data_IF_236884559610
#
_entry.id   IF_236884559610
#
_cell.length_a   1.000
_cell.length_b   1.000
_cell.length_c   1.000
_cell.angle_alpha   90.00
_cell.angle_beta   90.00
_cell.angle_gamma   90.00
#
_symmetry.space_group_name_H-M   'P 1'
#
loop_
_entity.id
_entity.type
_entity.pdbx_description
1 polymer ?
#
# COMPACT_ATOMS: atom_id res chain seq x y z
N UNK A 1 11.19 32.94 -8.21
CA UNK A 1 12.39 32.16 -8.04
C UNK A 1 12.83 31.90 -6.86
N UNK A 2 12.58 30.29 -5.96
CA UNK A 2 13.03 30.13 -5.28
C UNK A 2 12.37 28.44 -4.75
N UNK A 3 14.00 27.88 -5.45
CA UNK A 3 14.10 26.19 -5.08
C UNK A 3 15.34 26.43 -4.06
N UNK A 4 15.04 26.27 -3.29
CA UNK A 4 16.11 25.81 -2.39
C UNK A 4 15.94 24.77 -2.07
N UNK A 5 16.57 23.60 -3.08
CA UNK A 5 17.32 22.54 -2.43
C UNK A 5 17.12 21.66 -1.26
N UNK A 6 16.23 20.35 -1.56
CA UNK A 6 15.81 19.95 -0.49
C UNK A 6 17.08 18.82 0.20
N UNK A 7 18.27 18.73 -0.95
CA UNK A 7 19.83 18.36 -0.97
C UNK A 7 20.06 18.35 0.33
N UNK A 8 20.03 19.80 1.27
CA UNK A 8 20.72 20.73 2.00
C UNK A 8 20.42 20.06 3.26
N UNK A 9 19.50 19.27 3.51
CA UNK A 9 18.28 19.05 4.50
C UNK A 9 18.91 17.43 5.06
N UNK A 10 20.01 16.56 4.34
CA UNK A 10 20.07 15.20 4.21
C UNK A 10 21.62 15.08 5.14
N UNK A 11 22.25 15.85 5.21
CA UNK A 11 23.90 15.54 5.26
C UNK A 11 23.94 15.53 6.94
N UNK A 12 22.68 16.33 7.98
CA UNK A 12 23.48 16.24 8.98
C UNK A 12 23.09 15.56 10.08
N UNK A 13 22.97 13.59 9.72
CA UNK A 13 22.27 12.54 10.41
C UNK A 13 23.23 11.94 10.51
N UNK A 14 24.60 11.92 10.03
CA UNK A 14 25.31 10.45 10.03
C UNK A 14 26.33 10.88 11.07
N UNK A 15 26.03 9.91 12.43
CA UNK A 15 27.21 9.44 13.16
C UNK A 15 25.93 8.75 14.51
N UNK A 16 25.73 7.46 14.39
CA UNK A 16 26.39 6.38 15.65
C UNK A 16 25.76 5.03 15.51
N UNK A 17 26.57 3.93 15.88
CA UNK A 17 26.55 2.61 16.03
C UNK A 17 26.27 1.67 14.96
N UNK A 18 27.32 1.07 14.61
CA UNK A 18 27.11 -0.09 14.09
C UNK A 18 27.68 -1.21 14.66
N UNK A 19 27.32 -2.42 15.28
CA UNK A 19 27.30 -3.51 15.71
C UNK A 19 26.04 -4.58 16.17
N UNK A 20 26.32 -5.59 15.85
CA UNK A 20 26.14 -6.76 16.25
C UNK A 20 24.53 -7.36 16.46
N UNK A 21 23.66 -8.23 16.04
CA UNK A 21 23.45 -9.69 16.20
C UNK A 21 22.05 -10.36 16.03
N UNK A 22 22.40 -10.90 15.10
CA UNK A 22 21.26 -12.10 14.55
C UNK A 22 20.47 -12.86 15.74
N UNK A 23 18.93 -13.01 15.18
CA UNK A 23 18.47 -14.34 15.18
C UNK A 23 16.81 -14.37 15.53
N UNK A 24 15.98 -14.20 14.48
CA UNK A 24 14.84 -15.49 14.10
C UNK A 24 13.67 -14.99 15.10
N UNK A 25 12.51 -14.50 13.83
CA UNK A 25 11.59 -14.96 14.10
C UNK A 25 10.31 -14.10 13.22
N UNK A 26 10.04 -14.77 11.91
CA UNK A 26 8.45 -14.18 11.20
C UNK A 26 9.17 -13.23 10.29
N UNK A 27 9.33 -13.93 8.72
CA UNK A 27 8.98 -12.97 7.77
C UNK A 27 7.26 -13.20 7.22
N UNK A 28 6.84 -12.43 7.65
CA UNK A 28 5.46 -12.43 7.03
C UNK A 28 5.61 -12.11 5.32
N UNK A 29 5.62 -13.34 4.89
CA UNK A 29 5.43 -13.78 2.89
C UNK A 29 4.60 -12.79 2.87
N UNK A 30 4.50 -11.92 1.61
CA UNK A 30 3.81 -11.20 1.33
C UNK A 30 3.84 -11.61 -0.11
N UNK A 31 3.02 -12.29 -0.62
CA UNK A 31 3.80 -12.84 -2.00
C UNK A 31 2.45 -11.89 -3.24
N UNK A 32 2.85 -11.70 -4.30
CA UNK A 32 2.78 -11.14 -5.42
C UNK A 32 2.45 -12.08 -6.29
N UNK A 33 1.42 -12.87 -6.81
CA UNK A 33 1.26 -13.94 -7.48
C UNK A 33 2.35 -14.92 -7.87
N UNK A 34 2.65 -15.53 -6.51
CA UNK A 34 3.68 -16.06 -6.56
C UNK A 34 4.95 -16.37 -6.76
N UNK A 35 5.56 -14.83 -6.65
CA UNK A 35 7.04 -14.02 -6.82
C UNK A 35 7.17 -13.40 -5.54
N UNK A 36 8.63 -13.50 -5.39
CA UNK A 36 9.05 -12.46 -3.90
C UNK A 36 9.46 -11.47 -4.09
N UNK A 37 8.25 -10.36 -4.56
CA UNK A 37 8.70 -8.99 -5.06
C UNK A 37 8.93 -7.74 -3.86
N UNK A 38 8.68 -8.27 -2.72
CA UNK A 38 8.55 -7.17 -1.63
C UNK A 38 9.36 -7.32 -0.50
N UNK A 39 10.79 -6.86 -0.39
CA UNK A 39 11.66 -6.73 0.61
C UNK A 39 10.81 -6.02 1.57
N UNK A 40 10.51 -5.74 2.94
CA UNK A 40 9.96 -5.17 4.19
C UNK A 40 11.44 -4.45 4.96
N UNK A 41 11.14 -3.31 4.86
CA UNK A 41 11.82 -2.67 5.97
C UNK A 41 10.94 -2.18 7.12
N UNK A 42 11.13 -2.83 8.13
CA UNK A 42 10.62 -2.10 9.10
C UNK A 42 11.51 -1.01 10.36
N UNK A 43 10.21 -0.53 9.81
CA UNK A 43 10.83 1.31 10.77
C UNK A 43 10.10 1.23 11.93
N UNK A 44 9.01 0.84 12.33
CA UNK A 44 8.20 1.02 13.34
C UNK A 44 7.18 -0.13 13.22
N UNK A 45 6.51 -0.45 14.38
CA UNK A 45 5.52 -1.65 14.35
C UNK A 45 4.11 -1.77 13.48
N UNK A 46 4.19 -0.13 13.21
CA UNK A 46 3.07 -0.18 12.12
C UNK A 46 3.08 0.27 10.48
N UNK A 47 4.67 0.62 10.58
CA UNK A 47 4.94 1.23 9.16
C UNK A 47 6.13 0.30 8.55
N UNK A 48 5.64 -0.50 7.47
CA UNK A 48 6.00 -1.29 6.56
C UNK A 48 6.46 -0.51 5.74
N UNK A 49 7.87 -0.46 4.63
CA UNK A 49 8.15 -0.10 3.51
C UNK A 49 8.90 -0.90 2.27
N UNK A 50 8.74 -0.52 1.48
CA UNK A 50 9.12 -1.51 0.01
C UNK A 50 9.97 -0.68 -0.65
N UNK A 51 11.76 -1.00 -0.83
CA UNK A 51 12.72 0.01 -1.78
C UNK A 51 12.14 -0.28 -3.22
N UNK A 52 11.65 1.04 -3.48
CA UNK A 52 11.74 1.10 -5.09
C UNK A 52 12.42 0.79 -5.88
N UNK A 53 13.70 0.58 -5.65
CA UNK A 53 14.70 -0.03 -6.33
C UNK A 53 15.14 -1.37 -6.89
N UNK A 54 14.15 -2.13 -5.73
CA UNK A 54 13.85 -3.36 -5.85
C UNK A 54 12.75 -3.68 -6.65
N UNK A 55 11.63 -3.14 -6.45
CA UNK A 55 10.42 -3.26 -7.43
C UNK A 55 10.99 -3.04 -9.05
N UNK A 56 11.23 -1.75 -8.92
CA UNK A 56 12.14 -1.24 -10.66
C UNK A 56 12.80 -2.27 -11.04
N UNK A 57 13.70 -3.00 -10.31
CA UNK A 57 14.28 -4.35 -10.89
C UNK A 57 13.65 -5.14 -11.11
N UNK A 58 12.21 -5.75 -10.78
CA UNK A 58 11.91 -6.52 -11.04
C UNK A 58 10.70 -6.39 -11.79
N UNK A 59 10.54 -5.44 -12.30
CA UNK A 59 9.31 -5.30 -13.20
C UNK A 59 10.56 -4.46 -14.61
N UNK A 60 11.89 -4.18 -14.84
CA UNK A 60 12.03 -3.57 -15.60
C UNK A 60 12.31 -2.47 -15.86
N UNK A 61 11.71 -1.53 -15.00
CA UNK A 61 11.76 0.16 -14.99
C UNK A 61 12.87 0.77 -14.42
N UNK A 62 12.67 2.07 -15.42
CA UNK A 62 14.04 2.89 -14.90
C UNK A 62 13.82 3.50 -13.39
N UNK A 63 14.55 3.13 -12.61
CA UNK A 63 14.23 3.93 -11.09
C UNK A 63 14.56 5.12 -11.08
N UNK A 64 15.18 6.06 -11.72
CA UNK A 64 15.05 7.65 -11.56
C UNK A 64 13.74 8.10 -12.06
N UNK A 65 13.33 7.45 -13.19
CA UNK A 65 11.99 7.97 -13.77
C UNK A 65 10.95 7.68 -12.70
N UNK A 66 10.65 6.48 -12.33
CA UNK A 66 10.01 5.83 -11.46
C UNK A 66 10.11 6.72 -10.34
N UNK A 67 10.91 6.97 -9.50
CA UNK A 67 11.07 7.50 -8.29
C UNK A 67 10.90 8.86 -8.33
N UNK A 68 10.87 9.93 -9.53
CA UNK A 68 10.81 11.13 -10.16
C UNK A 68 9.46 11.08 -10.25
N UNK A 69 8.42 10.45 -10.75
CA UNK A 69 6.90 10.00 -11.18
C UNK A 69 6.29 9.94 -9.62
N UNK A 70 6.48 8.92 -8.82
CA UNK A 70 6.58 8.87 -7.65
C UNK A 70 6.69 10.36 -6.23
N UNK A 71 7.66 10.83 -6.51
CA UNK A 71 7.92 12.22 -5.74
C UNK A 71 6.53 13.28 -6.40
N UNK A 72 6.91 13.31 -8.16
CA UNK A 72 6.09 14.44 -8.83
C UNK A 72 4.13 14.05 -8.13
N UNK A 73 3.78 12.93 -7.78
CA UNK A 73 2.08 12.56 -7.39
C UNK A 73 2.20 12.67 -5.74
N UNK A 74 1.43 13.43 -5.41
CA UNK A 74 1.18 14.02 -3.86
C UNK A 74 0.70 13.29 -3.17
N UNK A 75 0.11 12.10 -3.40
CA UNK A 75 -0.48 10.73 -2.64
C UNK A 75 0.82 9.58 -2.86
N UNK A 76 1.60 9.43 -3.52
CA UNK A 76 2.72 8.72 -3.38
C UNK A 76 3.98 9.31 -2.61
N UNK A 77 3.88 10.70 -2.69
CA UNK A 77 5.29 11.59 -2.06
C UNK A 77 5.12 11.63 -0.57
N UNK A 78 3.96 11.21 -0.54
CA UNK A 78 3.29 11.62 1.90
C UNK A 78 3.81 10.13 2.42
N UNK A 79 4.13 9.23 1.27
CA UNK A 79 4.64 7.65 1.57
C UNK A 79 6.12 7.54 1.43
N UNK A 80 6.73 8.33 0.61
CA UNK A 80 8.30 7.81 0.24
C UNK A 80 9.32 8.47 1.74
N UNK A 81 9.97 7.92 1.58
CA UNK A 81 10.85 7.99 2.86
C UNK A 81 12.68 7.63 2.06
N UNK A 82 13.59 8.26 2.27
CA UNK A 82 15.03 7.94 2.18
C UNK A 82 15.37 7.28 3.38
N UNK A 83 15.82 5.74 3.30
CA UNK A 83 16.61 5.34 4.39
C UNK A 83 18.07 4.63 3.60
N UNK A 84 18.74 4.85 4.64
CA UNK A 84 20.46 4.14 4.65
C UNK A 84 20.64 4.51 2.98
N UNK A 85 20.04 5.63 2.16
CA UNK A 85 20.56 5.91 0.82
C UNK A 85 19.52 5.72 -0.03
N UNK A 86 18.57 4.44 0.37
CA UNK A 86 17.65 3.89 -0.77
C UNK A 86 16.35 4.15 -0.52
N UNK A 87 15.53 4.94 -1.71
CA UNK A 87 13.75 5.27 -1.89
C UNK A 87 13.43 4.09 -1.59
N UNK A 88 12.72 4.43 -0.60
CA UNK A 88 11.37 3.53 0.08
C UNK A 88 10.28 3.91 -0.26
N UNK A 89 9.21 3.19 -0.69
CA UNK A 89 7.35 3.70 -0.85
C UNK A 89 7.26 2.44 0.19
N UNK A 90 5.64 3.29 1.40
CA UNK A 90 5.19 2.66 2.11
C UNK A 90 4.57 2.17 1.34
N UNK A 91 4.48 0.15 2.05
CA UNK A 91 3.48 -0.96 1.55
C UNK A 91 2.10 -0.79 1.12
N UNK A 92 1.37 -0.13 1.31
CA UNK A 92 -0.15 0.27 1.66
C UNK A 92 -0.27 1.30 0.21
N UNK A 93 0.53 2.03 0.03
CA UNK A 93 1.02 2.99 -1.60
C UNK A 93 1.09 2.02 -2.96
N UNK A 94 1.92 0.93 -2.47
CA UNK A 94 2.54 0.06 -3.82
C UNK A 94 1.33 -0.28 -4.31
N UNK A 95 0.13 -0.43 -4.44
CA UNK A 95 -0.84 -1.07 -4.81
C UNK A 95 -1.19 0.05 -6.15
N UNK A 96 -1.38 1.43 -5.46
CA UNK A 96 -1.56 2.50 -6.28
C UNK A 96 -0.33 2.68 -7.09
N UNK A 97 0.55 2.77 -7.07
CA UNK A 97 2.10 2.86 -7.68
C UNK A 97 2.05 1.61 -9.11
N UNK A 98 1.63 0.87 -8.49
CA UNK A 98 1.42 0.03 -9.21
C UNK A 98 0.40 0.41 -10.46
N UNK A 99 -0.79 0.30 -9.86
CA UNK A 99 -1.93 0.92 -10.83
C UNK A 99 -1.96 1.88 -11.43
N UNK A 100 -0.97 2.98 -11.47
CA UNK A 100 -0.15 4.13 -12.28
C UNK A 100 1.20 4.06 -13.40
N UNK A 101 1.65 2.56 -13.68
CA UNK A 101 2.61 2.23 -13.94
C UNK A 101 2.14 1.83 -15.82
N UNK A 102 2.98 2.61 -16.97
CA UNK A 102 2.41 2.01 -18.14
C UNK A 102 3.24 0.67 -18.58
N UNK A 103 2.13 -0.33 -18.40
CA UNK A 103 2.26 -1.39 -19.07
C UNK A 103 3.54 -1.51 -20.38
N UNK A 104 3.88 -0.65 -20.97
CA UNK A 104 4.27 -0.68 -22.14
C UNK A 104 6.05 -0.38 -21.94
N UNK A 105 5.77 0.02 -20.41
CA UNK A 105 7.36 0.95 -19.94
C UNK A 105 8.03 -0.61 -19.38
N UNK A 106 7.32 -1.51 -18.94
CA UNK A 106 7.82 -2.73 -18.20
C UNK A 106 8.16 -3.88 -19.34
N UNK A 107 8.88 -4.77 -18.93
CA UNK A 107 9.51 -5.69 -19.19
C UNK A 107 8.44 -6.25 -19.85
N UNK A 108 8.55 -7.47 -20.84
CA UNK A 108 7.41 -8.56 -21.43
C UNK A 108 7.14 -9.44 -20.74
N UNK A 109 7.93 -10.03 -19.80
CA UNK A 109 7.47 -11.06 -18.40
C UNK A 109 6.22 -10.87 -17.72
N UNK A 110 6.61 -9.43 -17.47
CA UNK A 110 5.66 -9.24 -16.63
C UNK A 110 4.03 -8.10 -17.24
N UNK A 111 4.25 -7.61 -18.44
CA UNK A 111 3.49 -6.74 -18.66
C UNK A 111 1.71 -7.53 -19.10
N UNK A 112 1.75 -8.41 -18.92
CA UNK A 112 0.66 -9.45 -19.08
C UNK A 112 -0.29 -9.26 -17.65
N UNK A 113 0.73 -9.80 -16.67
CA UNK A 113 0.53 -10.06 -15.22
C UNK A 113 -0.22 -8.47 -14.65
N UNK A 114 0.90 -7.28 -15.02
CA UNK A 114 0.74 -5.81 -14.62
C UNK A 114 -0.76 -5.21 -15.18
N UNK A 115 -1.04 -5.75 -16.65
CA UNK A 115 -2.33 -5.40 -16.81
C UNK A 115 -3.42 -5.84 -16.39
N UNK A 116 -3.55 -7.47 -16.46
CA UNK A 116 -4.57 -7.99 -15.63
C UNK A 116 -4.98 -7.62 -14.22
N UNK A 117 -3.50 -7.00 -13.13
CA UNK A 117 -3.56 -6.12 -11.98
C UNK A 117 -4.15 -5.21 -12.12
N UNK A 118 -4.16 -4.67 -13.14
CA UNK A 118 -4.63 -2.91 -13.70
C UNK A 118 -6.28 -3.27 -13.58
N UNK A 119 -6.32 -4.40 -14.38
CA UNK A 119 -8.08 -4.30 -14.83
C UNK A 119 -8.43 -4.84 -13.46
N UNK A 120 -7.96 -5.54 -12.49
CA UNK A 120 -8.96 -6.27 -11.23
C UNK A 120 -9.23 -5.08 -10.59
N UNK A 121 -7.69 -4.33 -10.03
CA UNK A 121 -7.74 -3.07 -9.41
C UNK A 121 -8.63 -1.94 -9.85
N UNK A 122 -9.21 -1.92 -11.30
CA UNK A 122 -10.38 -0.71 -11.52
C UNK A 122 -11.60 -1.65 -11.25
N UNK A 123 -11.76 -2.84 -11.14
CA UNK A 123 -12.95 -3.89 -10.73
C UNK A 123 -13.46 -3.51 -9.72
N UNK A 124 -12.29 -3.56 -8.79
CA UNK A 124 -12.24 -3.54 -7.00
C UNK A 124 -12.53 -2.48 -6.41
N UNK A 125 -12.13 -1.33 -6.88
CA UNK A 125 -12.54 0.27 -6.94
C UNK A 125 -13.24 0.27 -7.21
N UNK A 126 -14.22 0.07 -8.42
CA UNK A 126 -15.57 0.82 -9.24
C UNK A 126 -16.30 -0.34 -7.67
N UNK A 127 -15.77 -1.68 -7.13
CA UNK A 127 -16.71 -2.00 -6.59
C UNK A 127 -17.16 -1.74 -4.88
N UNK A 128 -15.92 -1.05 -4.49
CA UNK A 128 -15.63 -0.99 -2.98
C UNK A 128 -16.19 0.62 -3.09
N UNK A 129 -16.08 1.25 -4.37
CA UNK A 129 -17.16 2.74 -4.16
C UNK A 129 -18.10 3.15 -4.88
N UNK A 130 -18.76 1.98 -5.31
CA UNK A 130 -20.58 1.59 -5.20
C UNK A 130 -20.92 1.58 -4.23
N UNK A 131 -21.97 2.65 -4.22
CA UNK A 131 -22.60 3.02 -3.03
C UNK A 131 -23.91 1.92 -3.35
N UNK A 132 -23.52 1.01 -2.30
CA UNK A 132 -24.28 -0.44 -2.52
C UNK A 132 -25.17 -0.84 -4.05
N UNK A 133 -24.17 -1.11 -5.09
CA UNK A 133 -24.69 -1.76 -6.27
C UNK A 133 -25.09 -0.70 -7.53
N UNK A 134 -25.21 0.38 -7.37
CA UNK A 134 -25.96 1.06 -8.87
C UNK A 134 -24.63 1.78 -9.59
N UNK A 135 -24.94 1.73 -10.93
CA UNK A 135 -24.32 2.57 -11.73
C UNK A 135 -24.66 3.32 -12.51
N UNK A 136 -23.94 4.27 -13.29
CA UNK A 136 -24.44 5.46 -13.66
C UNK A 136 -25.54 5.52 -14.36
N UNK A 137 -26.47 4.87 -14.78
CA UNK A 137 -27.02 4.33 -15.89
C UNK A 137 -28.52 4.23 -14.54
N UNK A 138 -28.54 3.65 -13.34
CA UNK A 138 -29.30 3.60 -12.34
C UNK A 138 -29.95 4.45 -11.40
N UNK A 139 -31.29 4.84 -11.87
CA UNK A 139 -31.67 6.07 -11.85
C UNK A 139 -32.90 6.32 -10.13
N UNK A 140 -32.92 4.87 -9.77
CA UNK A 140 -33.90 4.75 -8.19
C UNK A 140 -33.22 3.34 -7.74
N UNK A 141 -32.65 3.60 -6.79
CA UNK A 141 -32.70 2.60 -5.74
C UNK A 141 -33.63 1.12 -5.46
N UNK A 142 -33.67 0.26 -5.78
CA UNK A 142 -34.54 -0.66 -4.98
C UNK A 142 -34.72 -0.53 -3.50
N UNK A 143 -36.14 -0.45 -2.72
CA UNK A 143 -36.27 -0.74 -1.35
C UNK A 143 -35.96 -1.94 -1.41
N UNK A 144 -35.06 -2.03 0.42
CA UNK A 144 -34.73 -3.41 0.71
C UNK A 144 -35.62 -4.60 0.42
N UNK A 145 -37.11 -4.38 0.22
CA UNK A 145 -38.02 -4.85 0.14
C UNK A 145 -38.03 -5.61 -1.47
N UNK A 146 -37.22 -4.81 -2.56
CA UNK A 146 -37.76 -5.45 -3.80
C UNK A 146 -35.84 -5.93 -3.65
N UNK A 147 -34.89 -6.28 -3.41
CA UNK A 147 -32.80 -6.79 -3.35
C UNK A 147 -33.59 -8.37 -2.92
N UNK A 148 -32.48 -9.06 -3.91
CA UNK A 148 -32.36 -10.59 -4.42
C UNK A 148 -31.46 -10.87 -2.71
N UNK A 149 -32.15 -12.34 -2.37
CA UNK A 149 -31.63 -12.73 -1.19
C UNK A 149 -30.41 -12.82 -1.34
N UNK A 150 -29.85 -13.04 -2.52
CA UNK A 150 -28.09 -12.63 -2.49
C UNK A 150 -27.51 -11.32 -2.32
N UNK A 151 -28.08 -10.66 -2.91
CA UNK A 151 -28.04 -8.94 -2.47
C UNK A 151 -28.10 -8.83 -1.07
N UNK A 152 -29.16 -8.87 -0.62
CA UNK A 152 -29.03 -9.03 0.89
C UNK A 152 -28.32 -9.62 1.45
N UNK A 153 -27.61 -11.00 1.42
CA UNK A 153 -26.54 -11.13 1.73
C UNK A 153 -25.47 -10.62 1.96
N UNK A 154 -25.19 -10.08 0.38
CA UNK A 154 -23.99 -9.74 0.41
C UNK A 154 -23.36 -8.00 1.18
N UNK A 155 -24.53 -7.53 1.37
CA UNK A 155 -24.64 -5.96 2.28
C UNK A 155 -24.85 -6.42 3.63
N UNK A 156 -25.17 -7.87 4.11
CA UNK A 156 -25.05 -8.01 5.09
C UNK A 156 -23.60 -8.62 5.98
N UNK A 157 -22.84 -9.42 4.98
CA UNK A 157 -21.59 -9.74 4.90
C UNK A 157 -20.55 -8.76 4.63
N UNK A 158 -20.79 -7.37 4.19
CA UNK A 158 -20.25 -6.19 4.17
C UNK A 158 -20.38 -5.23 5.30
N UNK A 159 -21.36 -5.23 6.26
CA UNK A 159 -21.42 -4.76 7.02
C UNK A 159 -20.73 -5.31 8.52
N UNK A 160 -20.44 -6.82 8.14
CA UNK A 160 -20.24 -7.23 9.66
C UNK A 160 -18.27 -7.02 9.30
N UNK A 161 -18.23 -7.46 7.99
CA UNK A 161 -16.46 -7.07 7.72
C UNK A 161 -15.95 -6.02 8.06
N UNK A 162 -16.80 -4.48 8.26
CA UNK A 162 -16.73 -3.17 8.21
C UNK A 162 -16.84 -3.25 9.67
N UNK A 163 -17.87 -4.25 10.90
CA UNK A 163 -17.68 -3.94 12.10
C UNK A 163 -16.73 -4.63 12.59
N UNK A 164 -15.92 -5.58 12.08
CA UNK A 164 -14.99 -6.38 12.77
C UNK A 164 -13.70 -5.68 12.06
N UNK A 165 -13.53 -4.99 11.07
CA UNK A 165 -12.86 -4.14 11.06
C UNK A 165 -12.13 -2.72 12.09
N UNK A 166 -13.43 -2.29 12.67
CA UNK A 166 -13.53 -1.56 13.61
C UNK A 166 -12.98 -2.46 14.71
N UNK A 167 -13.67 -3.60 15.68
CA UNK A 167 -13.18 -3.87 16.75
C UNK A 167 -11.70 -4.65 16.70
N UNK A 168 -10.85 -4.57 15.54
CA UNK A 168 -9.44 -5.10 15.39
C UNK A 168 -9.02 -3.55 15.90
N UNK A 169 -9.05 -2.38 15.18
CA UNK A 169 -8.96 -1.14 15.48
C UNK A 169 -8.78 -0.71 16.72
N UNK A 170 -9.93 -1.09 17.25
CA UNK A 170 -10.12 -0.59 19.03
C UNK A 170 -9.16 -1.61 19.65
N UNK A 171 -9.17 -2.82 19.46
CA UNK A 171 -8.20 -4.09 20.29
C UNK A 171 -6.87 -3.83 20.28
N UNK A 172 -6.63 -3.57 19.09
CA UNK A 172 -5.26 -2.48 19.25
C UNK A 172 -4.94 -1.67 19.63
N UNK A 173 -5.50 -0.38 19.73
CA UNK A 173 -5.26 0.84 20.45
C UNK A 173 -5.36 0.06 21.82
N UNK A 174 -6.65 -0.71 22.36
CA UNK A 174 -6.31 -1.08 24.11
C UNK A 174 -4.86 -1.45 24.62
N UNK A 175 -4.67 -2.48 23.22
CA UNK A 175 -3.26 -3.36 23.61
C UNK A 175 -2.06 -2.45 23.77
N UNK A 176 -1.99 -1.15 23.24
CA UNK A 176 -1.32 -0.22 23.16
C UNK A 176 -1.04 0.53 24.01
N UNK A 177 -2.31 1.08 24.72
CA UNK A 177 -2.36 1.72 25.79
C UNK A 177 -2.28 0.97 27.48
N UNK A 178 -2.50 -0.35 27.28
CA UNK A 178 -2.18 -1.37 28.68
C UNK A 178 -0.84 -1.89 28.24
N UNK A 179 0.10 -1.49 27.40
CA UNK A 179 1.92 -1.74 27.40
C UNK A 179 2.11 -0.81 28.18
N UNK A 180 1.38 0.64 27.68
CA UNK A 180 2.07 1.84 27.78
C UNK A 180 2.07 2.46 29.44
N UNK A 181 0.43 1.54 30.34
CA UNK A 181 -0.02 1.85 31.35
C UNK A 181 0.64 0.38 32.48
N UNK A 182 1.70 0.32 31.80
CA UNK A 182 2.27 -1.07 32.83
C UNK A 182 3.52 -0.84 32.46
N UNK A 183 4.15 0.24 32.37
CA UNK A 183 6.04 1.16 32.66
C UNK A 183 6.13 2.55 33.03
N UNK A 184 5.02 2.41 34.82
CA UNK A 184 5.14 3.15 35.14
C UNK A 184 4.63 2.46 36.95
#
# INVERSE_FOLDING_TARGET
MHTASIAERVAEGSALVMQDANRDGHDPTTVFYEEDIIALQELDANERYVPLSRLCATLGLDEEGAVQAAIAHSTLSSGLRSIAGDVVLRVDLVPLWLAMIDTASVNSAVRSKLSLYQQECASVLWQAFKPQGFGPEDTLLPEPAEMEPAELAYQGMMAQAALARQQMLVERQLQTNREEGNRI
#
